data_IF_940641331440
#
_entry.id   IF_940641331440
#
_cell.length_a   1.000
_cell.length_b   1.000
_cell.length_c   1.000
_cell.angle_alpha   90.00
_cell.angle_beta   90.00
_cell.angle_gamma   90.00
#
_symmetry.space_group_name_H-M   'P 1'
#
loop_
_entity.id
_entity.type
_entity.pdbx_description
1 polymer ?
#
# COMPACT_ATOMS: atom_id res chain seq x y z
N UNK A 1 24.70 -6.89 11.76
CA UNK A 1 23.63 -7.06 12.68
C UNK A 1 23.70 -5.86 13.27
N UNK A 2 22.93 -4.94 13.19
CA UNK A 2 22.93 -3.17 14.12
C UNK A 2 23.13 -3.55 15.89
N UNK A 3 24.50 -3.22 16.68
CA UNK A 3 24.73 -3.59 17.99
C UNK A 3 24.43 -2.32 18.50
N UNK A 4 23.53 -1.66 18.34
CA UNK A 4 23.08 -0.34 18.70
C UNK A 4 21.67 -0.42 19.38
N UNK A 5 21.22 -0.74 20.62
CA UNK A 5 20.42 -1.22 21.16
C UNK A 5 19.77 -0.03 21.39
N UNK A 6 19.88 1.47 21.11
CA UNK A 6 19.14 2.70 20.87
C UNK A 6 18.27 2.66 19.77
N UNK A 7 19.14 2.15 18.73
CA UNK A 7 18.51 2.30 17.48
C UNK A 7 16.99 1.39 17.20
N UNK A 8 17.20 0.08 17.78
CA UNK A 8 16.77 -0.83 17.69
C UNK A 8 14.96 -0.48 18.63
N UNK A 9 15.47 -0.12 19.78
CA UNK A 9 14.64 0.38 20.30
C UNK A 9 13.62 1.90 19.95
N UNK A 10 14.46 2.79 19.07
CA UNK A 10 13.97 3.73 18.55
C UNK A 10 12.46 2.33 17.17
N UNK A 11 13.16 1.83 16.88
CA UNK A 11 12.25 1.24 15.90
C UNK A 11 11.10 0.74 16.18
N UNK A 12 11.26 -0.04 17.72
CA UNK A 12 9.56 -0.61 17.95
C UNK A 12 9.27 0.54 18.62
N UNK A 13 9.29 1.44 19.34
CA UNK A 13 8.37 2.66 19.64
C UNK A 13 7.97 3.48 18.24
N UNK A 14 8.34 3.38 17.35
CA UNK A 14 7.81 3.76 16.27
C UNK A 14 7.02 2.97 15.12
N UNK A 15 7.10 1.51 15.44
CA UNK A 15 6.34 0.80 15.18
C UNK A 15 4.86 0.53 15.99
N UNK A 16 5.43 0.81 17.64
CA UNK A 16 4.02 0.86 18.21
C UNK A 16 2.76 2.02 17.98
N UNK A 17 3.95 3.57 17.51
CA UNK A 17 2.92 4.32 17.01
C UNK A 17 1.99 4.28 16.01
N UNK A 18 2.94 3.65 14.93
CA UNK A 18 2.33 3.77 13.62
C UNK A 18 0.98 2.53 13.89
N UNK A 19 1.25 1.49 14.57
CA UNK A 19 0.52 0.27 14.63
C UNK A 19 -0.85 1.59 15.46
N UNK A 20 -1.05 2.15 16.27
CA UNK A 20 -1.70 2.95 17.12
C UNK A 20 -2.65 3.76 16.01
N UNK A 21 -1.69 4.62 15.02
CA UNK A 21 -2.09 5.66 13.78
C UNK A 21 -3.57 4.90 13.23
N UNK A 22 -2.67 3.64 12.97
CA UNK A 22 -3.44 2.70 11.81
C UNK A 22 -4.68 2.46 12.37
N UNK A 23 -4.55 1.92 14.01
CA UNK A 23 -5.78 1.76 14.36
C UNK A 23 -6.93 2.59 14.43
N UNK A 24 -6.28 4.26 14.45
CA UNK A 24 -7.11 5.26 15.32
C UNK A 24 -7.93 5.25 13.36
N UNK A 25 -6.83 5.48 12.47
CA UNK A 25 -7.76 5.13 10.86
C UNK A 25 -9.57 4.31 11.16
N UNK A 26 -8.63 3.03 11.09
CA UNK A 26 -9.27 2.29 11.03
C UNK A 26 -10.91 1.97 11.65
N UNK A 27 -10.76 2.55 13.36
CA UNK A 27 -11.33 2.93 14.04
C UNK A 27 -12.41 3.92 13.59
N UNK A 28 -12.05 5.39 12.67
CA UNK A 28 -12.59 6.21 12.21
C UNK A 28 -13.79 5.70 11.00
N UNK A 29 -13.39 4.75 10.38
CA UNK A 29 -13.76 4.26 9.20
C UNK A 29 -15.63 3.69 10.01
N UNK A 30 -15.51 3.10 11.21
CA UNK A 30 -16.89 2.39 11.70
C UNK A 30 -17.91 3.57 11.89
N UNK A 31 -17.52 4.88 11.70
CA UNK A 31 -18.53 5.78 12.05
C UNK A 31 -19.13 6.32 10.14
N UNK A 32 -19.98 5.74 10.21
CA UNK A 32 -21.00 6.33 8.39
C UNK A 32 -20.55 7.79 8.10
N UNK A 33 -20.30 8.63 8.86
CA UNK A 33 -20.51 10.03 8.72
C UNK A 33 -18.81 10.25 8.34
N UNK A 34 -18.00 9.50 8.48
CA UNK A 34 -16.79 9.56 7.96
C UNK A 34 -16.62 9.27 5.99
N UNK A 35 -17.51 8.75 5.92
CA UNK A 35 -17.81 8.84 4.04
C UNK A 35 -18.65 9.60 3.67
N UNK A 36 -18.58 10.80 4.09
CA UNK A 36 -20.03 11.62 3.58
C UNK A 36 -18.88 13.00 3.36
N UNK A 37 -19.56 13.77 2.72
CA UNK A 37 -19.13 15.21 2.50
C UNK A 37 -17.44 14.94 1.86
N UNK A 38 -16.75 15.90 1.94
CA UNK A 38 -15.12 16.42 1.33
C UNK A 38 -14.09 16.57 2.32
N UNK A 39 -13.20 15.96 1.98
CA UNK A 39 -11.80 15.66 2.84
C UNK A 39 -10.79 16.17 2.30
N UNK A 40 -9.77 16.24 2.76
CA UNK A 40 -8.24 16.34 2.61
C UNK A 40 -7.30 15.83 2.91
N UNK A 41 -6.27 15.15 2.13
CA UNK A 41 -5.12 14.76 2.17
C UNK A 41 -3.96 15.03 1.25
N UNK A 42 -2.93 15.52 1.95
CA UNK A 42 -1.71 15.85 1.05
C UNK A 42 -2.12 16.71 0.10
N UNK A 43 -3.10 17.86 0.84
CA UNK A 43 -3.38 19.03 -0.06
C UNK A 43 -4.04 18.64 -0.81
N UNK A 44 -4.98 18.03 -1.20
CA UNK A 44 -6.19 17.34 -2.31
C UNK A 44 -6.58 17.61 -1.63
N UNK A 45 -8.31 17.75 -2.29
CA UNK A 45 -9.47 17.82 -1.47
C UNK A 45 -10.31 16.72 -2.09
N UNK A 46 -11.18 15.78 -1.90
CA UNK A 46 -11.74 14.99 -2.62
C UNK A 46 -12.91 14.85 -1.61
N UNK A 47 -14.09 13.43 -2.57
CA UNK A 47 -15.09 13.36 -2.19
C UNK A 47 -14.68 11.86 -0.68
N UNK A 48 -15.15 12.18 0.38
CA UNK A 48 -15.16 11.52 1.62
C UNK A 48 -14.37 9.81 1.16
N UNK A 49 -15.59 9.08 0.96
CA UNK A 49 -15.61 7.90 0.49
C UNK A 49 -14.40 7.66 -1.01
N UNK A 50 -13.82 8.60 -1.93
CA UNK A 50 -13.07 8.54 -2.71
C UNK A 50 -11.69 8.99 -1.49
N UNK A 51 -11.52 9.47 -0.89
CA UNK A 51 -10.08 9.67 -0.31
C UNK A 51 -9.96 8.23 0.81
N UNK A 52 -10.98 7.75 1.44
CA UNK A 52 -10.89 6.37 1.98
C UNK A 52 -10.46 5.12 0.72
N UNK A 53 -10.87 5.38 -0.38
CA UNK A 53 -10.34 4.00 -1.00
C UNK A 53 -8.81 4.56 -1.46
N UNK A 54 -8.28 6.10 -1.49
CA UNK A 54 -6.81 6.13 -1.41
C UNK A 54 -6.36 5.67 -0.28
N UNK A 55 -6.95 6.30 0.53
CA UNK A 55 -5.76 5.66 1.84
C UNK A 55 -5.36 4.02 2.17
N UNK A 56 -7.07 3.20 1.43
CA UNK A 56 -7.19 1.96 1.60
C UNK A 56 -6.00 1.47 0.86
N UNK A 57 -5.64 2.03 -0.82
CA UNK A 57 -4.62 1.57 -1.45
C UNK A 57 -3.30 1.91 -1.25
N UNK A 58 -3.30 2.89 -0.58
CA UNK A 58 -1.88 2.88 0.36
C UNK A 58 -1.86 2.37 1.17
N UNK A 59 -2.07 1.92 2.03
CA UNK A 59 -1.85 0.81 3.24
C UNK A 59 -1.57 -0.46 2.45
N UNK A 60 -2.38 -0.72 1.34
CA UNK A 60 -2.46 -2.28 0.55
C UNK A 60 -0.82 -2.61 -0.15
N UNK A 61 -0.58 -0.94 -0.81
CA UNK A 61 0.45 -1.41 -2.01
C UNK A 61 1.76 -1.13 -1.11
N UNK A 62 1.81 -0.35 -0.45
CA UNK A 62 3.18 0.15 0.60
C UNK A 62 3.48 -1.54 1.82
N UNK A 63 2.15 -1.90 2.56
CA UNK A 63 2.08 -3.31 3.31
C UNK A 63 2.87 -4.28 2.15
N UNK A 64 2.30 -4.12 1.12
CA UNK A 64 3.18 -5.11 0.06
C UNK A 64 4.46 -4.92 -0.05
N UNK A 65 5.20 -3.43 -0.14
CA UNK A 65 6.59 -3.27 -0.66
C UNK A 65 7.25 -3.52 0.53
N UNK A 66 6.74 -3.26 2.18
CA UNK A 66 7.45 -3.88 3.52
C UNK A 66 7.36 -5.61 3.52
N UNK A 67 6.06 -6.09 3.76
CA UNK A 67 6.21 -7.67 3.38
C UNK A 67 7.23 -7.99 2.40
N UNK A 68 7.32 -7.93 1.15
CA UNK A 68 8.13 -8.30 0.23
C UNK A 68 9.95 -7.94 0.42
N UNK A 69 9.61 -6.90 0.91
CA UNK A 69 11.17 -6.27 1.09
C UNK A 69 11.88 -7.48 2.17
N UNK A 70 11.04 -8.19 3.45
CA UNK A 70 11.21 -8.31 4.51
C UNK A 70 11.20 -10.17 4.30
N UNK A 71 10.69 -10.45 2.85
CA UNK A 71 10.40 -12.01 2.35
C UNK A 71 9.38 -12.49 3.38
N UNK A 72 8.35 -11.59 4.17
CA UNK A 72 7.12 -12.04 4.83
C UNK A 72 6.19 -12.28 4.03
N UNK A 73 5.20 -13.04 3.95
CA UNK A 73 4.13 -13.44 3.32
C UNK A 73 3.35 -12.09 3.66
N UNK A 74 2.17 -11.88 2.36
CA UNK A 74 1.47 -10.84 2.47
C UNK A 74 0.37 -11.11 2.35
N UNK A 75 -0.56 -11.48 3.24
CA UNK A 75 -1.67 -12.07 3.70
C UNK A 75 -3.05 -11.23 4.01
N UNK A 76 -3.71 -10.91 2.90
CA UNK A 76 -4.83 -9.94 2.93
C UNK A 76 -6.00 -10.99 2.28
N UNK A 77 -7.11 -10.24 2.22
CA UNK A 77 -8.32 -10.64 1.09
C UNK A 77 -8.08 -10.38 0.40
N UNK A 78 -8.35 -11.62 -0.83
CA UNK A 78 -8.87 -11.21 -2.07
C UNK A 78 -9.85 -10.60 -2.76
N UNK A 79 -10.98 -9.85 -1.53
CA UNK A 79 -11.86 -8.81 -1.91
C UNK A 79 -11.41 -7.34 -1.54
N UNK A 80 -10.52 -7.31 -0.32
CA UNK A 80 -9.66 -6.56 -0.27
C UNK A 80 -8.66 -5.43 -1.34
N UNK A 81 -8.39 -6.70 -2.09
CA UNK A 81 -7.02 -6.87 -2.99
C UNK A 81 -8.21 -6.24 -4.39
N UNK A 82 -9.24 -6.84 -4.54
CA UNK A 82 -9.92 -6.79 -5.54
C UNK A 82 -10.62 -5.03 -5.64
N UNK A 83 -10.89 -4.49 -4.30
CA UNK A 83 -11.29 -3.35 -4.47
C UNK A 83 -9.84 -2.22 -4.48
N UNK A 84 -9.02 -2.37 -4.38
CA UNK A 84 -7.57 -1.87 -4.41
C UNK A 84 -7.19 -1.93 -6.33
N UNK A 85 -7.46 -2.99 -6.77
CA UNK A 85 -7.20 -3.66 -8.16
C UNK A 85 -8.04 -2.70 -9.00
N UNK A 86 -9.67 -2.58 -8.80
CA UNK A 86 -10.94 -1.80 -9.56
C UNK A 86 -10.35 -0.32 -9.49
N UNK A 87 -9.56 0.25 -8.17
CA UNK A 87 -9.19 1.46 -8.25
C UNK A 87 -8.61 2.06 -9.60
N UNK A 88 -7.33 1.16 -9.69
CA UNK A 88 -6.44 1.27 -10.54
C UNK A 88 -6.49 0.91 -11.48
N UNK A 89 -7.82 0.01 -11.86
CA UNK A 89 -7.79 -0.69 -13.42
C UNK A 89 -8.75 0.37 -14.00
N UNK A 90 -8.41 0.71 -15.51
CA UNK A 90 -7.30 0.43 -16.32
C UNK A 90 -6.05 1.33 -16.21
N UNK A 91 -5.24 1.04 -16.12
CA UNK A 91 -4.00 1.55 -15.81
C UNK A 91 -4.10 3.38 -16.28
N UNK A 92 -3.79 4.49 -15.95
CA UNK A 92 -3.34 5.60 -16.34
C UNK A 92 -2.23 5.67 -17.61
N UNK A 93 -3.01 6.73 -18.15
CA UNK A 93 -1.66 6.62 -19.30
C UNK A 93 -0.22 6.89 -18.75
N UNK A 94 0.66 6.52 -19.43
CA UNK A 94 2.13 6.38 -18.79
C UNK A 94 2.43 8.00 -18.67
N UNK A 95 2.18 8.79 -18.95
CA UNK A 95 2.60 10.71 -18.74
C UNK A 95 2.09 11.05 -17.61
N UNK A 96 0.87 10.25 -17.25
CA UNK A 96 -0.13 10.90 -15.80
C UNK A 96 0.62 9.92 -14.67
N UNK A 97 1.17 9.33 -14.61
CA UNK A 97 1.58 8.17 -13.87
C UNK A 97 3.10 8.51 -13.18
N UNK A 98 3.52 9.62 -14.05
CA UNK A 98 4.70 10.03 -13.79
C UNK A 98 5.08 10.56 -12.36
N UNK A 99 6.11 9.78 -11.17
CA UNK A 99 5.71 10.24 -10.15
C UNK A 99 4.98 9.42 -8.70
N UNK A 100 4.38 9.06 -9.61
CA UNK A 100 3.44 7.93 -8.49
C UNK A 100 3.60 6.49 -8.85
N UNK A 101 3.37 6.30 -9.82
CA UNK A 101 3.43 4.41 -10.68
C UNK A 101 4.84 4.34 -11.52
N UNK A 102 5.50 3.59 -11.03
CA UNK A 102 6.15 3.14 -12.52
C UNK A 102 5.39 2.67 -13.63
N UNK A 103 6.37 2.06 -14.66
CA UNK A 103 5.65 1.37 -15.68
C UNK A 103 4.71 0.36 -15.06
N UNK A 104 2.98 0.02 -15.96
CA UNK A 104 2.56 -1.31 -15.91
C UNK A 104 3.65 -2.69 -15.83
N UNK A 105 4.12 -3.32 -15.16
CA UNK A 105 4.88 -4.78 -15.84
C UNK A 105 3.74 -5.62 -15.99
N UNK A 106 3.39 -6.48 -17.04
CA UNK A 106 2.66 -7.27 -17.24
C UNK A 106 2.65 -8.80 -16.64
N UNK A 107 1.81 -8.58 -16.05
CA UNK A 107 0.87 -10.05 -15.23
C UNK A 107 -0.05 -10.95 -15.75
N UNK A 108 -0.06 -12.52 -16.26
CA UNK A 108 -0.67 -13.08 -16.64
C UNK A 108 -2.32 -12.88 -15.69
N UNK A 109 -3.28 -13.23 -16.52
CA UNK A 109 -4.65 -12.92 -15.91
C UNK A 109 -5.26 -13.82 -14.99
N UNK A 110 -4.20 -14.85 -15.00
CA UNK A 110 -4.58 -16.04 -14.41
C UNK A 110 -3.78 -16.20 -12.76
N UNK A 111 -2.87 -15.24 -12.30
CA UNK A 111 -1.89 -14.74 -11.43
C UNK A 111 -2.80 -14.21 -10.03
N UNK A 112 -2.64 -14.66 -9.29
CA UNK A 112 -3.16 -14.11 -8.08
C UNK A 112 -2.85 -12.37 -7.87
N UNK A 113 -4.15 -11.77 -7.33
CA UNK A 113 -4.88 -10.46 -7.87
C UNK A 113 -3.79 -9.89 -7.12
N UNK A 114 -3.12 -10.46 -5.60
CA UNK A 114 -1.51 -9.57 -5.62
C UNK A 114 -0.75 -9.34 -6.61
N UNK A 115 0.03 -10.10 -7.43
CA UNK A 115 0.75 -9.67 -8.08
C UNK A 115 0.33 -9.18 -9.30
N UNK A 116 -0.96 -9.32 -9.99
CA UNK A 116 -1.96 -8.51 -10.87
C UNK A 116 -1.94 -7.02 -10.66
N UNK A 117 -2.10 -6.37 -9.06
CA UNK A 117 -1.93 -5.36 -8.56
C UNK A 117 -0.71 -4.66 -8.15
N UNK A 118 0.27 -5.69 -8.00
CA UNK A 118 2.03 -4.89 -8.09
C UNK A 118 1.87 -4.74 -9.25
N UNK A 119 1.84 -5.49 -10.22
CA UNK A 119 2.18 -5.00 -12.13
C UNK A 119 1.28 -3.93 -12.20
N UNK A 120 0.04 -3.77 -11.99
CA UNK A 120 -0.94 -2.54 -12.71
C UNK A 120 -0.22 -1.46 -11.65
N UNK A 121 0.42 -1.35 -10.87
CA UNK A 121 0.93 -0.42 -10.48
C UNK A 121 2.62 0.12 -10.20
N UNK A 122 3.36 -0.56 -11.42
CA UNK A 122 4.42 -0.83 -11.80
C UNK A 122 5.16 -1.58 -10.53
N UNK A 123 5.17 -2.07 -9.76
CA UNK A 123 6.09 -3.33 -9.04
C UNK A 123 6.15 -4.78 -9.93
N UNK A 124 6.88 -4.69 -9.82
CA UNK A 124 7.88 -6.48 -9.88
C UNK A 124 7.31 -7.16 -8.93
N UNK A 125 6.27 -8.52 -9.18
CA UNK A 125 5.74 -9.44 -7.97
C UNK A 125 7.10 -10.40 -7.90
N UNK A 126 7.87 -10.57 -8.96
CA UNK A 126 8.94 -11.36 -9.03
C UNK A 126 10.40 -10.70 -8.37
N UNK A 127 10.32 -9.59 -8.09
CA UNK A 127 11.13 -9.04 -6.98
C UNK A 127 11.89 -9.92 -6.20
N UNK A 128 13.71 -10.33 -6.46
CA UNK A 128 13.96 -10.58 -5.52
C UNK A 128 15.21 -9.61 -4.38
N UNK A 129 14.94 -9.92 -3.56
CA UNK A 129 16.23 -9.09 -2.73
C UNK A 129 17.67 -9.42 -3.37
N UNK A 130 18.56 -9.00 -4.49
CA UNK A 130 19.79 -9.49 -4.21
C UNK A 130 20.23 -9.59 -2.95
N UNK A 131 20.73 -10.39 -2.26
CA UNK A 131 21.59 -9.97 -0.99
C UNK A 131 22.78 -9.82 -1.57
N UNK A 132 23.84 -8.49 -1.03
CA UNK A 132 24.67 -8.01 -1.40
C UNK A 132 26.05 -9.40 -0.95
N UNK A 133 26.87 -9.06 -1.96
CA UNK A 133 27.80 -10.01 -1.75
C UNK A 133 28.74 -9.65 -0.54
N UNK A 134 29.15 -10.40 0.25
CA UNK A 134 29.95 -10.02 1.29
C UNK A 134 31.68 -10.17 0.76
#
# INVERSE_FOLDING_TARGET
MPTDTTQARSISAAADHMLALTATVADSWDDPAAWDGMTQAGGVELPAEIMGLVALSELVLHGWDITRAMGIPFDISDDILQVVFDLHYPPQPQDEREGMFGPVVEVPDDAPIVDRLAGLTGRDPQWSQVTPEN
#
